data_IF_778031119692
#
_entry.id   IF_778031119692
#
_cell.length_a   1.000
_cell.length_b   1.000
_cell.length_c   1.000
_cell.angle_alpha   90.00
_cell.angle_beta   90.00
_cell.angle_gamma   90.00
#
_symmetry.space_group_name_H-M   'P 1'
#
loop_
_entity.id
_entity.type
_entity.pdbx_description
1 polymer ?
#
# COMPACT_ATOMS: atom_id res chain seq x y z
N UNK A 1 -12.02 -9.05 -12.06
CA UNK A 1 -10.42 -9.07 -12.03
C UNK A 1 -9.97 -7.89 -11.28
N UNK A 2 -9.39 -7.84 -10.68
CA UNK A 2 -8.62 -6.48 -9.69
C UNK A 2 -8.10 -5.43 -10.27
N UNK A 3 -8.42 -4.29 -10.29
CA UNK A 3 -8.07 -3.19 -11.01
C UNK A 3 -8.13 -2.10 -10.19
N UNK A 4 -7.67 -2.13 -8.94
CA UNK A 4 -7.38 -1.41 -7.91
C UNK A 4 -6.65 -1.79 -7.21
N UNK A 5 -5.36 -0.67 -6.22
CA UNK A 5 -4.32 -1.03 -5.78
C UNK A 5 -4.71 -0.05 -4.15
N UNK A 6 -3.83 -0.69 -3.56
CA UNK A 6 -3.89 -0.09 -1.94
C UNK A 6 -2.54 0.07 -1.66
N UNK A 7 -1.38 1.03 -2.06
CA UNK A 7 -0.17 0.96 -1.50
C UNK A 7 0.12 1.28 -1.02
N UNK A 8 0.98 0.91 -0.17
CA UNK A 8 1.67 0.87 1.69
C UNK A 8 3.47 1.03 1.39
N UNK A 9 3.61 2.05 1.38
CA UNK A 9 5.22 2.59 1.21
C UNK A 9 5.66 2.81 2.61
N UNK A 10 6.83 2.20 2.90
CA UNK A 10 7.54 2.48 3.68
C UNK A 10 9.04 2.93 3.53
N UNK A 11 9.76 3.61 4.25
CA UNK A 11 11.02 4.02 4.79
C UNK A 11 11.63 3.30 5.31
N UNK A 12 13.50 3.42 5.76
CA UNK A 12 14.15 3.08 7.00
C UNK A 12 13.14 2.83 8.14
N UNK A 13 13.83 1.57 9.11
CA UNK A 13 13.36 1.57 10.06
C UNK A 13 13.72 2.69 10.78
N UNK A 14 12.75 3.10 12.08
CA UNK A 14 13.31 4.04 12.92
C UNK A 14 14.69 3.71 13.61
N UNK A 15 16.04 4.23 13.66
CA UNK A 15 17.32 4.14 14.39
C UNK A 15 17.15 4.19 16.15
N UNK A 16 17.36 2.48 16.23
CA UNK A 16 17.03 2.30 17.96
C UNK A 16 15.16 1.43 18.23
N UNK A 17 14.81 1.00 16.73
CA UNK A 17 13.66 0.30 17.03
C UNK A 17 13.70 -0.41 15.83
N UNK A 18 14.43 -0.92 15.40
CA UNK A 18 14.83 -2.01 14.29
C UNK A 18 13.97 -3.59 14.92
N UNK A 19 13.67 -4.00 16.26
CA UNK A 19 13.34 -5.19 16.31
C UNK A 19 11.97 -5.07 15.97
N UNK A 20 11.36 -3.48 16.60
CA UNK A 20 10.25 -3.37 16.33
C UNK A 20 9.55 -3.47 14.73
N UNK A 21 10.42 -3.29 13.90
CA UNK A 21 9.91 -2.95 12.78
C UNK A 21 9.95 -3.98 12.29
N UNK A 22 10.69 -4.88 12.79
CA UNK A 22 10.83 -6.60 12.22
C UNK A 22 9.19 -7.11 12.15
N UNK A 23 8.82 -6.74 13.86
CA UNK A 23 8.14 -7.05 14.33
C UNK A 23 6.72 -6.70 14.03
N UNK A 24 6.45 -5.27 13.63
CA UNK A 24 5.44 -4.82 12.97
C UNK A 24 5.44 -5.37 11.64
N UNK A 25 6.07 -5.38 10.46
CA UNK A 25 6.08 -5.79 9.34
C UNK A 25 5.54 -7.39 9.16
N UNK A 26 6.10 -8.38 10.18
CA UNK A 26 5.42 -9.71 10.45
C UNK A 26 3.83 -9.21 10.46
N UNK A 27 3.66 -8.73 11.37
CA UNK A 27 1.99 -8.15 11.47
C UNK A 27 1.56 -8.13 10.61
N UNK A 28 1.82 -6.71 9.99
CA UNK A 28 1.41 -6.33 8.44
C UNK A 28 1.02 -7.83 7.65
N UNK A 29 2.26 -8.15 7.71
CA UNK A 29 2.34 -9.37 6.73
C UNK A 29 1.28 -10.82 6.87
N UNK A 30 0.81 -10.94 8.06
CA UNK A 30 -0.02 -11.85 8.99
C UNK A 30 -1.28 -11.33 8.53
N UNK A 31 -1.71 -10.12 8.77
CA UNK A 31 -3.05 -9.22 8.52
C UNK A 31 -3.07 -9.48 6.90
N UNK A 32 -2.42 -8.86 5.93
CA UNK A 32 -2.47 -8.94 4.36
C UNK A 32 -3.18 -10.39 4.04
N UNK A 33 -2.14 -11.10 4.58
CA UNK A 33 -2.41 -12.83 4.55
C UNK A 33 -3.48 -13.08 5.12
N UNK A 34 -4.13 -13.18 5.59
CA UNK A 34 -5.59 -13.14 6.25
C UNK A 34 -6.51 -12.55 5.51
N UNK A 35 -6.42 -11.00 4.73
CA UNK A 35 -7.24 -10.45 4.40
C UNK A 35 -7.86 -11.32 2.96
N UNK A 36 -6.44 -11.59 2.35
CA UNK A 36 -6.50 -12.57 1.00
C UNK A 36 -7.09 -13.95 1.01
N UNK A 37 -6.92 -14.55 2.38
CA UNK A 37 -7.25 -16.12 2.47
C UNK A 37 -9.02 -15.75 2.49
N UNK A 38 -9.59 -14.81 3.34
CA UNK A 38 -10.93 -14.39 3.30
C UNK A 38 -11.66 -14.15 2.33
N UNK A 39 -10.39 -13.56 0.75
CA UNK A 39 -11.30 -12.74 0.07
C UNK A 39 -11.57 -11.27 0.21
N UNK A 40 -11.14 -10.80 1.12
CA UNK A 40 -10.62 -9.12 1.23
C UNK A 40 -10.06 -8.84 -0.01
N UNK A 41 -9.19 -9.39 -0.32
CA UNK A 41 -8.17 -8.64 -1.31
C UNK A 41 -8.01 -10.04 -2.26
N UNK A 42 -7.94 -9.89 -3.79
CA UNK A 42 -7.44 -10.67 -4.42
C UNK A 42 -6.00 -10.81 -3.97
N UNK A 43 -4.76 -10.07 -3.93
CA UNK A 43 -3.65 -10.76 -3.49
C UNK A 43 -3.05 -9.50 -3.29
N UNK A 44 -1.57 -9.64 -2.19
CA UNK A 44 -0.69 -8.59 -2.26
C UNK A 44 0.11 -9.19 -2.37
N UNK A 45 1.46 -8.06 -2.49
CA UNK A 45 2.74 -8.58 -2.34
C UNK A 45 3.63 -6.98 -2.01
N UNK A 46 4.42 -8.50 -0.66
CA UNK A 46 5.45 -7.41 -0.34
C UNK A 46 6.87 -7.36 -0.76
N UNK A 47 7.53 -6.49 -0.72
CA UNK A 47 8.99 -5.94 -1.98
C UNK A 47 9.44 -5.29 -0.77
N UNK A 48 10.61 -5.44 -0.72
CA UNK A 48 11.56 -4.71 -0.24
C UNK A 48 12.79 -3.89 -0.98
N UNK A 49 13.25 -3.15 -1.17
CA UNK A 49 14.15 -2.85 -2.14
C UNK A 49 15.91 -2.63 -1.51
N UNK A 50 16.38 -2.87 -2.43
CA UNK A 50 17.72 -2.67 -2.10
C UNK A 50 18.01 -1.50 -1.58
N UNK A 51 18.99 -1.55 -0.91
CA UNK A 51 19.52 0.20 -0.30
C UNK A 51 19.75 1.26 -2.16
N UNK A 52 19.55 2.50 -2.03
CA UNK A 52 19.30 2.68 -3.44
C UNK A 52 19.60 4.31 -3.46
N UNK A 53 19.54 4.96 -1.91
CA UNK A 53 19.77 6.72 -1.63
C UNK A 53 18.50 7.27 -1.51
N UNK A 54 17.48 6.61 -2.11
CA UNK A 54 15.80 7.11 -2.26
C UNK A 54 15.53 6.39 -0.43
N UNK A 55 14.12 7.40 -0.41
CA UNK A 55 13.49 7.65 1.06
C UNK A 55 12.60 5.99 0.85
N UNK A 56 12.14 5.40 -0.31
CA UNK A 56 11.47 4.48 -0.65
C UNK A 56 11.91 3.25 -0.26
N UNK A 57 12.01 2.26 1.03
CA UNK A 57 12.57 1.20 1.38
C UNK A 57 12.07 -0.36 1.05
N UNK A 58 10.44 -0.04 1.05
CA UNK A 58 9.81 -1.13 0.44
C UNK A 58 8.45 -0.38 0.67
N UNK A 59 7.25 -1.69 0.18
CA UNK A 59 5.99 -1.40 0.02
C UNK A 59 4.89 -3.14 -0.05
N UNK A 60 3.93 -2.91 0.79
CA UNK A 60 2.83 -3.63 0.45
C UNK A 60 1.84 -3.06 -0.59
N UNK A 61 1.59 -4.10 -1.81
CA UNK A 61 0.66 -3.89 -2.65
C UNK A 61 -0.31 -4.79 -2.49
N UNK A 62 -1.88 -4.26 -2.07
CA UNK A 62 -2.75 -5.04 -1.92
C UNK A 62 -3.59 -4.72 -3.35
N UNK A 63 -4.02 -5.81 -3.97
CA UNK A 63 -4.77 -5.69 -5.01
C UNK A 63 -6.05 -6.27 -5.20
N UNK A 64 -7.11 -5.55 -5.39
CA UNK A 64 -8.64 -6.49 -4.87
C UNK A 64 -10.05 -5.31 -5.84
N UNK A 65 -10.79 -5.55 -5.55
CA UNK A 65 -11.96 -4.15 -5.57
C UNK A 65 -12.11 -3.13 -4.78
N UNK A 66 -12.26 -2.23 -5.68
CA UNK A 66 -12.09 -0.90 -5.15
C UNK A 66 -12.58 -0.63 -4.09
N UNK A 67 -14.24 -1.07 -3.58
CA UNK A 67 -14.52 -1.16 -2.08
C UNK A 67 -14.54 -1.63 -1.11
N UNK A 68 -14.14 -2.96 -1.81
CA UNK A 68 -13.41 -3.29 -0.47
C UNK A 68 -12.15 -2.69 0.29
N UNK A 69 -11.12 -2.23 -1.11
CA UNK A 69 -10.30 -1.99 0.05
C UNK A 69 -9.88 -0.74 0.46
N UNK A 70 -11.12 0.43 0.16
CA UNK A 70 -11.80 1.35 0.89
C UNK A 70 -12.42 1.08 2.50
N UNK A 71 -13.11 -0.08 2.41
CA UNK A 71 -12.90 -0.48 3.33
C UNK A 71 -12.15 -1.55 4.45
N UNK A 72 -10.91 -1.79 3.99
CA UNK A 72 -9.81 -2.29 4.86
C UNK A 72 -9.43 -0.58 5.09
N UNK A 73 -8.77 0.32 4.25
CA UNK A 73 -8.53 1.73 4.43
C UNK A 73 -9.21 2.10 6.09
N UNK A 74 -10.56 2.34 6.05
CA UNK A 74 -11.36 2.87 7.04
C UNK A 74 -11.56 2.11 8.28
N UNK A 75 -10.86 0.60 7.84
CA UNK A 75 -11.17 0.00 9.40
C UNK A 75 -10.17 0.00 10.22
N UNK A 76 -10.81 -0.24 11.77
CA UNK A 76 -10.07 0.27 12.78
C UNK A 76 -8.73 -0.99 13.08
N UNK A 77 -8.85 -1.95 12.36
CA UNK A 77 -7.59 -2.94 12.60
C UNK A 77 -6.63 -2.50 11.65
N UNK A 78 -6.61 -1.99 10.94
CA UNK A 78 -6.01 -1.29 9.50
C UNK A 78 -5.19 0.21 10.45
N UNK A 79 -6.14 1.21 10.85
CA UNK A 79 -5.88 2.71 11.23
C UNK A 79 -5.11 2.32 12.24
N UNK A 80 -5.34 0.78 13.28
CA UNK A 80 -4.49 0.31 14.40
C UNK A 80 -2.77 -0.18 13.89
N UNK A 81 -3.04 -0.74 13.20
CA UNK A 81 -1.71 -0.92 12.37
C UNK A 81 -0.79 -0.14 11.50
N UNK A 82 -1.78 0.43 11.13
CA UNK A 82 -0.87 2.57 10.25
C UNK A 82 -0.36 2.70 11.58
N UNK A 83 -1.43 2.98 12.68
CA UNK A 83 0.08 3.89 13.48
C UNK A 83 1.08 3.21 14.15
N UNK A 84 1.33 2.23 14.17
CA UNK A 84 2.09 1.44 14.89
C UNK A 84 3.35 1.35 13.60
N UNK A 85 2.70 1.01 12.58
CA UNK A 85 3.90 1.37 11.66
C UNK A 85 4.63 2.89 11.48
N UNK A 86 3.99 3.85 11.56
CA UNK A 86 4.39 4.93 11.70
C UNK A 86 5.34 5.05 13.13
N UNK A 87 5.50 4.42 14.10
CA UNK A 87 6.12 4.73 14.88
C UNK A 87 7.85 4.01 14.65
N UNK A 88 7.84 2.98 13.92
CA UNK A 88 9.02 2.39 13.39
C UNK A 88 9.45 2.29 12.42
N UNK A 89 8.88 3.16 11.39
CA UNK A 89 9.43 3.17 10.39
C UNK A 89 9.39 4.95 9.11
N UNK A 90 10.47 5.32 8.85
CA UNK A 90 10.14 6.98 8.33
C UNK A 90 9.14 6.57 7.30
N UNK A 91 9.11 8.08 6.50
CA UNK A 91 8.32 8.29 5.51
C UNK A 91 7.03 7.19 5.12
N UNK A 92 6.61 6.49 5.48
CA UNK A 92 5.36 5.67 5.52
C UNK A 92 4.02 6.80 4.62
N UNK A 93 3.89 6.30 3.46
CA UNK A 93 2.81 6.66 2.92
C UNK A 93 1.59 5.30 2.22
N UNK A 94 0.42 5.88 2.59
CA UNK A 94 -0.93 4.99 2.16
C UNK A 94 -1.35 5.64 0.83
N UNK A 95 -1.55 5.22 -0.64
CA UNK A 95 -2.07 5.91 -1.22
C UNK A 95 -2.68 4.84 -2.09
N UNK A 96 -4.19 5.05 -2.30
CA UNK A 96 -4.68 3.82 -3.93
C UNK A 96 -3.90 4.13 -5.19
N UNK A 97 -4.21 3.14 -6.05
CA UNK A 97 -3.24 2.74 -6.78
C UNK A 97 -4.42 2.36 -8.07
N UNK A 98 -3.65 2.95 -8.91
CA UNK A 98 -4.58 2.41 -10.41
C UNK A 98 -4.24 1.75 -10.93
N UNK A 99 -4.92 0.35 -11.10
CA UNK A 99 -4.43 -1.04 -11.90
C UNK A 99 -5.19 -1.00 -13.26
N UNK A 100 -4.47 -2.06 -14.09
CA UNK A 100 -5.20 -2.76 -15.31
C UNK A 100 -6.33 -1.79 -16.11
N UNK A 101 -7.49 -1.76 -16.17
CA UNK A 101 -8.76 -0.93 -17.04
C UNK A 101 -8.30 0.83 -16.31
N UNK A 102 -8.48 0.52 -14.46
CA UNK A 102 -8.31 1.85 -14.43
C UNK A 102 -7.21 2.43 -14.40
N UNK A 103 -6.33 1.74 -14.82
CA UNK A 103 -5.06 3.21 -15.06
C UNK A 103 -4.94 3.36 -16.33
N UNK A 104 -5.83 2.61 -17.69
CA UNK A 104 -6.16 3.10 -18.93
C UNK A 104 -6.96 3.92 -18.67
N UNK A 105 -7.55 3.98 -18.03
CA UNK A 105 -9.20 4.82 -18.22
C UNK A 105 -8.47 6.57 -17.38
N UNK A 106 -7.56 6.34 -16.22
CA UNK A 106 -6.76 7.17 -15.65
C UNK A 106 -5.81 7.89 -16.69
N UNK A 107 -5.09 7.25 -17.84
CA UNK A 107 -4.38 8.13 -18.57
C UNK A 107 -5.35 8.99 -19.65
N UNK A 108 -6.53 8.29 -20.22
CA UNK A 108 -7.68 8.67 -20.90
C UNK A 108 -8.32 10.00 -20.34
N UNK A 109 -8.26 10.12 -18.81
CA UNK A 109 -8.77 11.07 -18.64
C UNK A 109 -7.89 12.56 -18.24
N UNK A 110 -6.88 12.08 -18.23
CA UNK A 110 -5.30 12.93 -18.21
C UNK A 110 -5.35 13.09 -19.68
N UNK A 111 -4.92 12.39 -20.33
CA UNK A 111 -4.95 12.68 -22.04
C UNK A 111 -6.14 13.69 -22.28
N UNK A 112 -7.39 13.89 -21.88
CA UNK A 112 -8.05 14.54 -22.20
C UNK A 112 -7.98 16.14 -21.82
N UNK A 113 -7.98 15.58 -20.27
CA UNK A 113 -7.26 17.43 -19.54
C UNK A 113 -5.89 17.99 -20.42
N UNK A 114 -5.54 17.21 -20.58
CA UNK A 114 -4.37 18.09 -21.46
C UNK A 114 -4.66 18.54 -22.75
N UNK A 115 -5.32 17.88 -23.23
CA UNK A 115 -6.32 18.91 -24.51
C UNK A 115 -7.35 20.17 -24.19
N UNK A 116 -7.20 19.70 -23.43
CA UNK A 116 -9.17 20.77 -22.83
C UNK A 116 -8.14 21.88 -22.29
N UNK A 117 -6.79 21.62 -21.50
CA UNK A 117 -5.91 23.12 -21.30
C UNK A 117 -5.18 23.30 -21.95
N UNK A 118 -4.58 22.70 -23.35
CA UNK A 118 -3.71 23.13 -24.47
C UNK A 118 -5.31 23.95 -25.48
#
# INVERSE_FOLDING_TARGET
MADSGLFIGFGAPVRGREQQAIKVFNESFEYYSRLQHEGEVQSFEPVLLEPHGGELGGYFLLRGDKDKLARIRGSEEFERLTARAELIVENLGIVAAFLGERLMSQMSVFSQQVEELT
#
